data_IF_856573003702
#
_entry.id   IF_856573003702
#
_cell.length_a   1.000
_cell.length_b   1.000
_cell.length_c   1.000
_cell.angle_alpha   90.00
_cell.angle_beta   90.00
_cell.angle_gamma   90.00
#
_symmetry.space_group_name_H-M   'P 1'
#
loop_
_entity.id
_entity.type
_entity.pdbx_description
1 polymer ?
#
# COMPACT_ATOMS: atom_id res chain seq x y z
N UNK A 1 18.33 5.32 -16.09
CA UNK A 1 17.66 4.12 -16.62
C UNK A 1 16.34 4.96 -16.76
N UNK A 2 14.89 4.88 -16.99
CA UNK A 2 13.92 4.82 -17.05
C UNK A 2 13.34 3.85 -15.67
N UNK A 3 12.54 4.05 -15.14
CA UNK A 3 11.72 2.69 -13.91
C UNK A 3 10.84 1.72 -14.66
N UNK A 4 10.93 2.24 -16.47
CA UNK A 4 9.81 1.27 -17.22
C UNK A 4 9.48 1.30 -18.47
N UNK A 5 9.18 0.87 -18.93
CA UNK A 5 8.71 1.22 -20.66
C UNK A 5 7.19 1.06 -20.85
N UNK A 6 6.44 1.90 -21.56
CA UNK A 6 5.41 1.44 -22.21
C UNK A 6 5.54 0.55 -23.84
N UNK A 7 4.31 -0.45 -23.90
CA UNK A 7 4.07 -0.82 -24.92
C UNK A 7 2.87 -1.06 -25.10
N UNK A 8 2.56 -1.34 -26.51
CA UNK A 8 1.67 -1.04 -27.11
C UNK A 8 1.41 -2.08 -27.28
N UNK A 9 -0.30 -2.21 -26.63
CA UNK A 9 -1.35 -3.51 -26.76
C UNK A 9 -1.88 -3.54 -27.99
N UNK A 10 -2.40 -4.82 -27.72
CA UNK A 10 -3.05 -5.61 -28.89
C UNK A 10 -4.90 -4.27 -29.28
N UNK A 11 -5.29 -3.97 -28.32
CA UNK A 11 -6.75 -3.38 -28.35
C UNK A 11 -6.06 -2.03 -28.64
N UNK A 12 -5.14 -1.40 -28.84
CA UNK A 12 -4.33 -0.20 -29.46
C UNK A 12 -4.06 0.38 -28.45
N UNK A 13 -3.93 0.61 -27.23
CA UNK A 13 -3.74 1.40 -25.83
C UNK A 13 -2.10 0.91 -25.31
N UNK A 14 -1.39 2.67 -24.85
CA UNK A 14 -0.47 1.56 -24.35
C UNK A 14 -0.19 1.63 -22.79
N UNK A 15 0.29 0.37 -22.04
CA UNK A 15 0.70 0.23 -21.02
C UNK A 15 2.32 0.39 -20.42
N UNK A 16 1.91 0.93 -19.22
CA UNK A 16 3.84 1.32 -18.59
C UNK A 16 4.04 -0.33 -18.23
N UNK A 17 5.12 -0.66 -18.38
CA UNK A 17 5.48 -2.50 -17.97
C UNK A 17 6.74 -2.03 -16.95
N UNK A 18 6.95 -1.37 -14.99
CA UNK A 18 7.83 -1.75 -14.78
C UNK A 18 9.59 -2.62 -14.77
N UNK A 19 10.50 -1.72 -14.98
CA UNK A 19 11.48 -2.79 -14.77
C UNK A 19 11.85 -3.42 -13.42
N UNK A 20 11.89 -4.13 -13.29
CA UNK A 20 12.63 -5.22 -11.66
C UNK A 20 13.38 -4.33 -10.89
N UNK A 21 12.94 -4.38 -9.68
CA UNK A 21 13.87 -3.70 -8.34
C UNK A 21 15.60 -4.97 -8.21
N UNK A 22 16.24 -4.14 -7.60
CA UNK A 22 16.31 -2.81 -7.69
C UNK A 22 16.59 -2.31 -8.67
N UNK A 23 17.03 -0.89 -9.05
CA UNK A 23 17.10 -0.21 -10.08
C UNK A 23 18.57 -0.12 -10.61
N UNK A 24 19.14 -0.79 -11.68
CA UNK A 24 20.73 -0.60 -12.01
C UNK A 24 21.49 -0.10 -13.16
N UNK A 25 22.00 1.45 -12.66
CA UNK A 25 22.74 1.84 -11.63
C UNK A 25 21.20 2.58 -10.83
N UNK A 26 21.59 2.44 -9.40
CA UNK A 26 20.57 3.03 -8.39
C UNK A 26 21.32 3.84 -7.97
N UNK A 27 21.49 5.44 -7.96
CA UNK A 27 22.35 6.58 -7.67
C UNK A 27 21.50 7.51 -6.44
N UNK A 28 22.35 7.11 -5.26
CA UNK A 28 22.00 8.10 -4.10
C UNK A 28 22.59 9.48 -4.75
N UNK A 29 21.79 10.59 -4.82
CA UNK A 29 22.27 12.02 -4.60
C UNK A 29 22.69 12.46 -3.23
N UNK A 30 23.56 13.58 -3.00
CA UNK A 30 23.80 13.98 -1.69
C UNK A 30 22.65 14.64 -0.87
N UNK A 31 21.18 14.88 -1.82
CA UNK A 31 19.85 15.34 -1.08
C UNK A 31 19.36 14.17 -0.93
N UNK A 32 19.43 13.10 -1.11
CA UNK A 32 18.86 12.22 -1.40
C UNK A 32 19.50 11.56 0.01
N UNK A 33 20.65 10.88 0.01
CA UNK A 33 21.43 10.82 1.59
C UNK A 33 20.73 11.82 2.93
N UNK A 34 21.05 13.20 2.71
CA UNK A 34 20.93 14.04 3.29
C UNK A 34 19.38 13.42 4.16
N UNK A 35 18.05 13.56 3.12
CA UNK A 35 16.64 13.29 3.88
C UNK A 35 16.92 11.73 4.20
N UNK A 36 17.60 10.35 3.85
CA UNK A 36 17.84 9.41 4.69
C UNK A 36 18.16 9.46 5.81
N UNK A 37 19.26 9.97 6.12
CA UNK A 37 19.73 10.22 7.48
C UNK A 37 18.97 10.92 8.48
N UNK A 38 18.62 11.55 7.85
CA UNK A 38 17.28 12.73 8.92
C UNK A 38 16.00 11.66 9.00
N UNK A 39 15.44 10.81 8.02
CA UNK A 39 14.61 9.73 8.39
C UNK A 39 14.87 8.82 9.08
N UNK A 40 16.23 8.49 9.21
CA UNK A 40 16.86 7.09 10.12
C UNK A 40 16.74 7.97 11.12
N UNK A 41 17.12 9.00 11.34
CA UNK A 41 17.41 9.52 12.98
C UNK A 41 16.01 9.55 13.42
N UNK A 42 15.18 10.45 12.84
CA UNK A 42 13.76 10.21 13.35
C UNK A 42 13.01 8.75 13.74
N UNK A 43 13.24 7.88 12.67
CA UNK A 43 12.95 6.11 13.78
C UNK A 43 13.72 6.03 14.24
N UNK A 44 14.96 6.00 14.46
CA UNK A 44 15.58 5.46 15.83
C UNK A 44 15.03 6.37 17.20
N UNK A 45 15.29 7.70 16.77
CA UNK A 45 14.21 8.40 17.78
C UNK A 45 12.71 8.04 18.81
N UNK A 46 11.91 7.66 17.54
CA UNK A 46 10.67 7.17 17.76
C UNK A 46 10.75 5.62 18.75
N UNK A 47 11.69 4.77 17.92
CA UNK A 47 12.03 3.52 18.31
C UNK A 47 12.58 3.48 19.91
N UNK A 48 13.91 4.54 19.97
CA UNK A 48 14.14 4.75 21.56
C UNK A 48 13.20 5.41 22.71
N UNK A 49 12.25 5.99 21.88
CA UNK A 49 11.29 6.71 23.23
C UNK A 49 10.34 5.84 23.51
N UNK A 50 10.08 4.88 23.00
CA UNK A 50 8.68 4.04 22.97
C UNK A 50 9.65 2.62 24.15
N UNK A 51 10.70 2.12 24.64
CA UNK A 51 11.22 1.78 25.33
C UNK A 51 10.82 2.54 26.59
N UNK A 52 10.96 4.04 26.76
CA UNK A 52 10.77 4.87 28.44
C UNK A 52 8.84 5.24 28.35
N UNK A 53 8.13 4.75 27.16
CA UNK A 53 6.72 5.30 27.76
C UNK A 53 5.91 4.11 28.53
N UNK A 54 5.12 4.83 29.16
CA UNK A 54 4.44 3.49 29.97
C UNK A 54 3.41 2.86 29.44
N UNK A 55 3.03 3.02 28.34
CA UNK A 55 2.24 2.06 27.94
C UNK A 55 2.32 2.46 26.36
N UNK A 56 3.35 1.61 25.67
CA UNK A 56 3.81 1.78 24.31
C UNK A 56 2.25 1.55 23.62
N UNK A 57 1.86 0.12 23.72
CA UNK A 57 0.76 -0.60 22.65
C UNK A 57 -0.33 0.60 22.89
N UNK A 58 -0.77 1.51 23.78
CA UNK A 58 -1.74 2.56 24.02
C UNK A 58 -1.01 3.48 22.65
N UNK A 59 -0.04 4.09 22.27
CA UNK A 59 0.50 4.76 21.61
C UNK A 59 0.57 4.47 20.34
N UNK A 60 0.81 2.96 20.06
CA UNK A 60 0.84 2.36 18.93
C UNK A 60 -0.32 2.23 18.34
N UNK A 61 -1.41 1.78 19.07
CA UNK A 61 -2.93 2.03 18.62
C UNK A 61 -3.29 2.87 18.08
N UNK A 62 -3.04 4.01 18.77
CA UNK A 62 -3.19 5.57 18.32
C UNK A 62 -2.83 5.97 17.20
N UNK A 63 -1.79 5.40 17.06
CA UNK A 63 -1.10 6.03 15.71
C UNK A 63 -1.45 5.07 14.61
N UNK A 64 -1.66 3.64 14.58
CA UNK A 64 -2.57 2.74 13.63
C UNK A 64 -3.90 3.85 13.05
N UNK A 65 -4.86 3.78 14.33
CA UNK A 65 -6.21 4.72 14.23
C UNK A 65 -6.30 6.47 13.42
N UNK A 66 -5.02 6.44 13.57
CA UNK A 66 -4.51 8.28 12.75
C UNK A 66 -4.13 7.72 11.60
N UNK A 67 -3.49 6.88 11.65
CA UNK A 67 -2.81 6.46 10.16
C UNK A 67 -4.18 6.13 9.39
N UNK A 68 -4.78 5.55 9.65
CA UNK A 68 -6.06 4.32 8.98
C UNK A 68 -7.22 5.74 8.64
N UNK A 69 -6.98 6.87 9.38
CA UNK A 69 -7.78 7.87 8.91
C UNK A 69 -7.38 8.21 7.85
N UNK A 70 -6.03 9.18 7.92
CA UNK A 70 -5.21 9.66 7.03
C UNK A 70 -5.40 8.80 5.69
N UNK A 71 -5.16 7.62 5.66
CA UNK A 71 -5.07 6.91 4.81
C UNK A 71 -6.07 6.80 4.08
N UNK A 72 -7.45 6.85 4.46
CA UNK A 72 -8.65 6.82 3.99
C UNK A 72 -9.11 8.01 3.29
N UNK A 73 -8.63 9.07 3.95
CA UNK A 73 -8.96 10.49 3.45
C UNK A 73 -8.58 10.50 2.27
N UNK A 74 -7.38 10.18 2.06
CA UNK A 74 -6.35 10.48 0.57
C UNK A 74 -7.79 9.95 -0.21
N UNK A 75 -7.89 8.45 -0.43
CA UNK A 75 -9.36 7.49 -1.12
C UNK A 75 -10.58 8.23 -1.04
N UNK A 76 -10.71 9.78 -0.40
CA UNK A 76 -12.38 10.40 -0.04
C UNK A 76 -13.14 9.79 0.68
N UNK A 77 -12.13 9.15 2.09
CA UNK A 77 -13.11 8.75 2.94
C UNK A 77 -13.54 10.19 3.97
N UNK A 78 -14.80 10.42 4.24
CA UNK A 78 -15.01 11.79 4.89
C UNK A 78 -15.10 11.31 6.49
N UNK A 79 -14.28 10.53 7.62
CA UNK A 79 -14.16 10.56 8.77
C UNK A 79 -13.26 11.50 9.77
N UNK A 80 -13.33 10.91 10.60
CA UNK A 80 -12.57 12.23 12.19
C UNK A 80 -12.03 10.80 12.57
N UNK A 81 -10.55 11.12 13.59
CA UNK A 81 -10.89 10.40 14.19
C UNK A 81 -11.27 10.41 15.80
N UNK A 82 -11.64 11.45 15.99
CA UNK A 82 -12.82 11.56 17.13
C UNK A 82 -14.18 10.84 16.90
N UNK A 83 -14.70 10.61 15.79
CA UNK A 83 -15.85 9.42 15.30
C UNK A 83 -15.39 8.24 15.30
N UNK A 84 -13.55 7.97 15.47
CA UNK A 84 -13.55 6.42 15.11
C UNK A 84 -13.93 6.19 16.83
N UNK A 85 -13.22 6.69 17.32
CA UNK A 85 -12.83 6.62 18.97
C UNK A 85 -14.26 7.16 19.68
N UNK A 86 -14.82 7.55 18.97
CA UNK A 86 -16.50 7.67 19.63
C UNK A 86 -17.75 6.78 19.53
N UNK A 87 -17.13 6.03 18.29
CA UNK A 87 -18.20 4.80 17.38
C UNK A 87 -17.79 3.47 18.82
N UNK A 88 -16.26 3.50 18.86
CA UNK A 88 -15.48 2.71 19.75
C UNK A 88 -16.21 2.24 20.98
N UNK A 89 -16.25 3.50 21.49
CA UNK A 89 -17.26 3.53 22.86
C UNK A 89 -18.49 3.23 23.09
N UNK A 90 -19.08 4.12 22.06
CA UNK A 90 -20.57 3.93 22.20
C UNK A 90 -21.07 2.60 21.70
N UNK A 91 -20.59 1.74 21.31
CA UNK A 91 -21.34 0.39 20.79
C UNK A 91 -22.07 0.58 19.93
N UNK A 92 -21.88 1.73 19.08
CA UNK A 92 -23.02 1.93 18.43
C UNK A 92 -23.13 0.85 16.97
N UNK A 93 -24.38 0.14 17.25
CA UNK A 93 -24.93 -0.64 16.04
C UNK A 93 -25.36 0.34 14.69
N UNK A 94 -24.10 0.16 13.78
CA UNK A 94 -24.71 0.96 13.00
C UNK A 94 -23.77 1.97 12.09
N UNK A 95 -22.12 1.30 11.49
CA UNK A 95 -21.30 2.21 11.28
C UNK A 95 -21.93 2.77 9.81
N UNK A 96 -21.50 4.32 9.57
CA UNK A 96 -21.16 5.07 8.78
C UNK A 96 -20.24 4.54 7.80
N UNK A 97 -20.85 4.68 6.45
CA UNK A 97 -19.92 3.69 5.06
C UNK A 97 -18.63 4.22 5.38
N UNK A 98 -18.09 5.00 5.87
CA UNK A 98 -16.98 5.83 5.77
C UNK A 98 -16.07 6.09 7.00
N UNK A 99 -16.76 5.65 8.39
CA UNK A 99 -16.30 4.84 9.34
C UNK A 99 -15.62 3.46 9.12
N UNK A 100 -16.49 2.71 8.65
CA UNK A 100 -16.01 1.12 8.31
C UNK A 100 -14.98 0.95 7.70
N UNK A 101 -14.85 2.01 6.43
CA UNK A 101 -13.43 1.59 5.43
C UNK A 101 -12.34 1.81 6.75
N UNK A 102 -12.40 2.82 7.73
CA UNK A 102 -11.62 3.36 8.55
C UNK A 102 -11.62 2.00 9.70
N UNK A 103 -12.34 1.93 9.79
CA UNK A 103 -12.10 0.43 11.17
C UNK A 103 -11.68 -1.28 10.13
N UNK A 104 -11.95 -1.35 8.42
CA UNK A 104 -11.78 -2.17 8.25
C UNK A 104 -9.68 -2.34 7.59
N UNK A 105 -9.48 -1.19 7.34
CA UNK A 105 -8.07 -0.25 7.44
C UNK A 105 -7.01 -0.87 8.56
N UNK A 106 -7.52 -0.53 10.36
CA UNK A 106 -7.54 -1.17 11.47
C UNK A 106 -7.42 -2.27 11.46
N UNK A 107 -8.13 -3.67 11.00
CA UNK A 107 -8.50 -4.84 11.49
C UNK A 107 -7.52 -5.16 10.41
N UNK A 108 -7.19 -4.66 8.57
CA UNK A 108 -6.20 -5.99 8.00
C UNK A 108 -4.67 -5.02 8.63
N UNK A 109 -4.51 -3.94 9.42
CA UNK A 109 -3.08 -3.85 10.14
C UNK A 109 -3.15 -4.97 11.08
N UNK A 110 -3.83 -4.92 12.31
CA UNK A 110 -3.51 -6.12 13.50
C UNK A 110 -3.58 -7.08 12.61
N UNK A 111 -4.34 -7.51 11.76
CA UNK A 111 -4.41 -9.16 10.74
C UNK A 111 -2.78 -9.05 9.76
N UNK A 112 -2.67 -8.09 9.89
CA UNK A 112 -1.42 -8.59 9.09
C UNK A 112 -0.09 -8.67 10.09
N UNK A 113 0.32 -7.85 10.59
CA UNK A 113 1.15 -7.52 11.69
C UNK A 113 0.86 -9.06 12.87
N UNK A 114 -0.54 -9.53 13.23
CA UNK A 114 0.04 -11.43 13.57
C UNK A 114 0.18 -12.23 13.01
N UNK A 115 -0.60 -12.05 11.11
CA UNK A 115 -0.49 -12.94 10.45
C UNK A 115 1.36 -13.28 9.86
N UNK A 116 2.00 -11.91 10.32
CA UNK A 116 3.83 -11.92 9.77
C UNK A 116 4.33 -13.14 10.90
N UNK A 117 3.64 -13.65 12.10
CA UNK A 117 4.46 -14.73 12.83
C UNK A 117 4.30 -16.01 12.14
N UNK A 118 3.74 -16.09 11.30
CA UNK A 118 3.17 -17.55 10.57
C UNK A 118 3.39 -17.34 9.35
N UNK A 119 3.48 -16.40 8.88
CA UNK A 119 3.16 -16.24 6.94
C UNK A 119 4.72 -15.23 7.01
N UNK A 120 5.16 -15.24 5.84
CA UNK A 120 6.38 -14.27 5.68
C UNK A 120 5.41 -13.28 4.62
N UNK A 121 6.38 -11.74 4.40
CA UNK A 121 5.21 -11.06 3.34
C UNK A 121 4.95 -11.20 1.81
N UNK A 122 3.87 -11.82 1.82
CA UNK A 122 4.35 -12.81 0.54
C UNK A 122 2.58 -12.43 -0.44
N UNK A 123 2.81 -12.33 -1.83
CA UNK A 123 1.38 -12.15 -2.77
C UNK A 123 0.56 -12.90 -1.70
N UNK A 124 0.27 -13.83 -1.21
CA UNK A 124 -0.81 -14.44 -0.13
C UNK A 124 -1.03 -13.42 0.63
N UNK A 125 -0.29 -13.22 1.62
CA UNK A 125 -0.63 -11.89 2.92
C UNK A 125 -0.85 -10.82 2.47
N UNK A 126 -0.47 -10.43 1.46
CA UNK A 126 -1.33 -9.29 0.67
C UNK A 126 -2.51 -9.33 0.03
N UNK A 127 -2.78 -10.16 -0.04
CA UNK A 127 -4.07 -10.71 -0.45
C UNK A 127 -5.36 -11.14 0.26
N UNK A 128 -4.64 -11.59 1.45
CA UNK A 128 -5.31 -11.74 2.90
C UNK A 128 -5.61 -10.19 3.27
N UNK A 129 -4.73 -9.68 3.57
CA UNK A 129 -5.16 -8.26 3.99
C UNK A 129 -6.03 -7.38 3.18
N UNK A 130 -5.65 -7.25 1.73
CA UNK A 130 -6.71 -6.79 1.20
C UNK A 130 -8.14 -7.19 1.34
N UNK A 131 -8.51 -8.57 1.19
CA UNK A 131 -9.31 -9.07 1.28
C UNK A 131 -10.27 -8.20 2.88
N UNK A 132 -9.39 -8.11 4.23
CA UNK A 132 -10.55 -7.55 4.95
C UNK A 132 -10.33 -5.57 4.77
N UNK A 133 -9.34 -5.62 4.14
CA UNK A 133 -9.35 -3.85 3.70
C UNK A 133 -10.61 -3.19 3.08
N UNK A 134 -11.28 -4.37 2.79
CA UNK A 134 -12.11 -4.18 1.46
C UNK A 134 -13.96 -4.88 2.25
N UNK A 135 -14.15 -5.31 2.84
CA UNK A 135 -15.11 -6.42 3.81
C UNK A 135 -16.28 -5.43 3.73
N UNK A 136 -17.20 -6.02 3.02
CA UNK A 136 -18.11 -4.96 3.14
C UNK A 136 -18.40 -3.58 3.12
N UNK A 137 -17.41 -3.53 2.81
CA UNK A 137 -17.66 -1.65 2.42
C UNK A 137 -17.25 -1.46 0.91
N UNK A 138 -16.55 0.14 0.50
CA UNK A 138 -16.55 0.24 -1.01
C UNK A 138 -15.27 -0.44 -1.46
N UNK A 139 -15.34 -0.80 -2.68
CA UNK A 139 -15.02 -1.50 -3.44
C UNK A 139 -15.00 -3.42 -3.26
N UNK A 140 -15.90 -3.41 -1.97
CA UNK A 140 -16.75 -4.81 -2.12
C UNK A 140 -17.38 -5.44 -3.27
N UNK A 141 -17.29 -4.89 -4.29
CA UNK A 141 -17.86 -5.33 -5.89
C UNK A 141 -16.83 -5.65 -6.31
N UNK A 142 -15.60 -5.43 -6.01
CA UNK A 142 -13.91 -5.67 -7.05
C UNK A 142 -13.12 -6.27 -6.63
N UNK A 143 -13.47 -7.98 -5.99
CA UNK A 143 -13.36 -8.92 -5.97
C UNK A 143 -11.71 -8.66 -5.09
N UNK A 144 -12.46 -8.16 -3.68
CA UNK A 144 -11.49 -8.20 -2.41
C UNK A 144 -10.36 -9.60 -2.00
N UNK A 145 -9.25 -9.49 -2.37
CA UNK A 145 -8.20 -10.48 -1.98
C UNK A 145 -7.84 -11.09 -2.76
N UNK A 146 -8.25 -10.35 -4.49
CA UNK A 146 -8.01 -11.14 -5.86
C UNK A 146 -7.22 -10.15 -6.60
N UNK A 147 -6.00 -10.74 -7.25
CA UNK A 147 -5.47 -9.68 -7.72
C UNK A 147 -6.29 -9.35 -8.82
N UNK A 148 -6.36 -8.45 -9.66
CA UNK A 148 -7.44 -8.52 -11.34
C UNK A 148 -6.86 -8.72 -12.21
N UNK A 149 -8.52 -9.88 -12.98
CA UNK A 149 -8.29 -9.99 -14.18
C UNK A 149 -8.68 -9.97 -15.49
N UNK A 150 -8.94 -8.73 -15.19
CA UNK A 150 -9.08 -7.60 -16.65
C UNK A 150 -8.23 -6.38 -16.25
N UNK A 151 -7.82 -5.57 -17.21
CA UNK A 151 -6.90 -3.85 -17.25
C UNK A 151 -8.09 -2.93 -16.55
N UNK A 152 -7.11 -2.45 -16.06
CA UNK A 152 -7.82 -1.10 -15.07
C UNK A 152 -7.00 -0.23 -15.52
N UNK A 153 -7.42 1.27 -15.31
CA UNK A 153 -6.41 2.07 -15.79
C UNK A 153 -6.59 3.30 -14.93
N UNK A 154 -5.55 4.54 -14.82
CA UNK A 154 -5.57 5.64 -13.81
C UNK A 154 -5.87 6.77 -14.73
N UNK A 155 -7.38 7.59 -14.52
CA UNK A 155 -7.20 8.89 -14.88
C UNK A 155 -8.88 9.69 -14.61
N UNK A 156 -9.06 10.81 -15.00
CA UNK A 156 -10.23 11.23 -14.57
C UNK A 156 -11.47 10.60 -14.58
N UNK A 157 -12.16 11.03 -13.33
CA UNK A 157 -13.75 10.11 -13.31
C UNK A 157 -14.39 10.11 -14.39
N UNK A 158 -14.75 8.70 -14.66
CA UNK A 158 -15.10 7.87 -15.92
C UNK A 158 -14.44 8.10 -17.13
N UNK A 159 -13.33 8.25 -16.95
CA UNK A 159 -12.36 8.61 -18.16
C UNK A 159 -12.28 7.26 -19.10
N UNK A 160 -12.18 6.57 -20.25
CA UNK A 160 -12.25 5.67 -20.92
C UNK A 160 -10.65 5.25 -21.09
N UNK A 161 -10.79 4.11 -21.53
CA UNK A 161 -9.04 3.68 -21.42
C UNK A 161 -7.91 4.32 -22.10
N UNK A 162 -8.62 5.19 -23.62
CA UNK A 162 -7.57 5.60 -24.49
C UNK A 162 -7.37 7.08 -23.93
N UNK A 163 -8.46 7.07 -22.74
CA UNK A 163 -7.96 9.19 -22.20
C UNK A 163 -7.47 9.00 -20.93
N UNK A 164 -6.82 7.75 -20.53
CA UNK A 164 -6.15 7.24 -19.21
C UNK A 164 -4.98 8.20 -19.35
N UNK A 165 -4.91 8.53 -17.97
CA UNK A 165 -3.25 9.63 -17.70
C UNK A 165 -2.18 8.38 -17.65
N UNK A 166 -2.58 7.38 -16.82
CA UNK A 166 -1.52 6.37 -17.04
C UNK A 166 -2.49 4.78 -16.95
N UNK A 167 -1.52 3.69 -17.76
CA UNK A 167 -2.26 2.53 -17.72
C UNK A 167 -0.88 1.79 -17.15
N UNK A 168 -1.68 1.00 -15.97
CA UNK A 168 -0.78 -0.50 -15.42
C UNK A 168 -0.40 -1.40 -16.95
N UNK A 169 0.57 -2.41 -15.82
CA UNK A 169 0.87 -3.64 -16.60
C UNK A 169 -0.18 -4.31 -17.39
N UNK A 170 -0.40 -5.04 -18.46
CA UNK A 170 -1.70 -6.20 -18.56
C UNK A 170 -1.33 -7.17 -17.78
N UNK A 171 -2.45 -7.95 -17.45
CA UNK A 171 -2.56 -8.89 -16.29
C UNK A 171 -1.32 -9.78 -16.27
N UNK A 172 -1.62 -10.23 -17.36
CA UNK A 172 0.40 -11.24 -17.39
C UNK A 172 1.25 -10.59 -16.85
N UNK A 173 1.77 -9.41 -17.39
CA UNK A 173 2.93 -8.46 -16.87
C UNK A 173 2.28 -8.26 -15.24
N UNK A 174 1.49 -7.71 -14.91
CA UNK A 174 1.01 -7.55 -13.85
C UNK A 174 1.11 -8.85 -12.52
N UNK A 175 0.93 -10.10 -12.93
CA UNK A 175 1.52 -11.34 -12.09
C UNK A 175 2.87 -11.92 -11.73
N UNK A 176 3.73 -11.29 -13.20
CA UNK A 176 5.20 -11.66 -13.36
C UNK A 176 5.94 -10.34 -12.78
N UNK A 177 5.19 -9.27 -12.68
CA UNK A 177 5.63 -7.80 -11.92
C UNK A 177 5.68 -7.99 -10.37
N UNK A 178 4.80 -8.47 -9.89
CA UNK A 178 4.40 -8.89 -8.61
C UNK A 178 5.37 -9.70 -7.87
N UNK A 179 5.45 -11.66 -8.80
CA UNK A 179 6.28 -11.85 -8.17
C UNK A 179 7.84 -11.63 -8.23
N UNK A 180 8.24 -10.29 -9.05
CA UNK A 180 9.14 -10.08 -9.08
C UNK A 180 9.62 -8.97 -7.86
N UNK A 181 8.31 -8.25 -7.40
CA UNK A 181 8.18 -7.48 -6.46
C UNK A 181 8.45 -8.36 -5.27
N UNK A 182 7.45 -9.54 -4.87
CA UNK A 182 8.20 -10.35 -3.96
C UNK A 182 9.33 -11.35 -3.46
N UNK A 183 9.90 -11.12 -4.68
CA UNK A 183 11.24 -11.70 -4.86
C UNK A 183 12.27 -10.53 -4.48
N UNK A 184 12.08 -9.19 -4.53
CA UNK A 184 12.63 -7.66 -4.08
C UNK A 184 12.63 -7.88 -2.84
N UNK A 185 11.70 -8.00 -2.09
CA UNK A 185 11.13 -8.22 -0.43
C UNK A 185 12.43 -9.00 0.27
N UNK A 186 12.07 -9.94 -0.20
CA UNK A 186 12.72 -11.12 0.25
C UNK A 186 14.67 -11.12 -0.14
N UNK A 187 15.07 -10.33 -0.86
CA UNK A 187 16.35 -10.31 -1.06
C UNK A 187 17.44 -9.84 -0.22
N UNK A 188 18.16 -10.33 0.44
CA UNK A 188 19.12 -10.24 1.92
C UNK A 188 20.27 -10.24 1.13
N UNK A 189 20.68 -10.19 -0.11
CA UNK A 189 21.27 -9.78 -1.38
C UNK A 189 21.76 -8.35 -1.27
N UNK A 190 20.63 -7.94 -1.66
CA UNK A 190 20.15 -6.34 -1.93
C UNK A 190 21.47 -5.44 -1.01
N UNK A 191 22.41 -4.66 -1.15
CA UNK A 191 22.91 -4.18 -0.46
C UNK A 191 22.59 -2.73 -0.66
N UNK A 192 21.27 -2.30 0.10
CA UNK A 192 20.76 -1.33 -0.29
C UNK A 192 19.85 -0.59 1.29
N UNK A 193 20.31 0.59 1.48
CA UNK A 193 19.43 1.26 2.61
C UNK A 193 17.81 0.76 3.04
N UNK A 194 17.33 0.39 4.46
CA UNK A 194 15.43 -0.17 4.25
C UNK A 194 15.00 0.38 4.11
N UNK A 195 15.14 1.59 4.86
CA UNK A 195 13.99 2.75 4.14
C UNK A 195 13.75 3.31 2.17
N UNK A 196 15.13 3.17 1.97
CA UNK A 196 15.25 3.22 0.02
C UNK A 196 14.51 2.12 -0.25
N UNK A 197 14.52 0.55 0.44
CA UNK A 197 14.14 -0.04 -0.05
C UNK A 197 12.33 -0.33 0.18
N UNK A 198 11.91 0.70 1.00
CA UNK A 198 10.71 0.40 0.94
C UNK A 198 9.82 1.47 0.41
N UNK A 199 10.73 2.48 0.06
CA UNK A 199 10.05 3.33 -1.09
C UNK A 199 9.84 2.67 -2.40
N UNK A 200 11.51 2.06 -2.65
CA UNK A 200 11.12 0.94 -4.04
C UNK A 200 9.96 0.53 -4.30
N UNK A 201 9.89 -0.21 -3.34
CA UNK A 201 8.60 -1.02 -2.92
C UNK A 201 7.21 -0.80 -3.12
N UNK A 202 7.37 0.38 -2.69
CA UNK A 202 5.75 1.16 -2.49
C UNK A 202 5.57 1.26 -4.25
N UNK A 203 6.51 2.16 -4.40
CA UNK A 203 6.37 2.87 -5.77
C UNK A 203 6.18 1.96 -6.81
N UNK A 204 6.83 0.96 -7.24
CA UNK A 204 6.55 -0.59 -7.48
C UNK A 204 5.17 -0.82 -7.35
N UNK A 205 4.57 -1.61 -6.20
CA UNK A 205 3.30 -1.83 -5.86
C UNK A 205 2.14 -0.74 -6.44
N UNK A 206 2.53 0.40 -6.16
CA UNK A 206 1.22 1.71 -6.73
C UNK A 206 1.76 1.43 -8.76
N UNK A 207 2.96 1.65 -9.01
CA UNK A 207 3.01 1.24 -10.83
C UNK A 207 2.24 -0.27 -10.99
N UNK A 208 2.56 -1.50 -10.48
CA UNK A 208 1.91 -2.46 -11.14
C UNK A 208 0.31 -2.18 -10.50
N UNK A 209 -0.39 -1.73 -9.85
CA UNK A 209 -1.77 -1.63 -9.48
C UNK A 209 -2.61 -3.21 -9.55
N UNK A 210 -2.38 -3.80 -8.76
CA UNK A 210 -2.61 -5.14 -8.91
C UNK A 210 -4.20 -5.55 -8.84
N UNK A 211 -5.05 -4.64 -8.04
CA UNK A 211 -6.26 -4.73 -7.47
C UNK A 211 -6.94 -4.04 -8.68
N UNK A 212 -8.12 -4.60 -8.42
CA UNK A 212 -9.84 -3.27 -8.70
C UNK A 212 -10.09 -2.37 -7.81
N UNK A 213 -9.60 -2.04 -7.03
CA UNK A 213 -9.61 -1.00 -5.96
C UNK A 213 -8.47 -1.26 -4.59
N UNK A 214 -8.66 -0.49 -4.19
CA UNK A 214 -7.93 -0.48 -2.59
C UNK A 214 -6.32 -0.24 -2.66
N UNK A 215 -5.70 -0.25 -3.91
CA UNK A 215 -4.06 -0.29 -4.59
C UNK A 215 -3.71 0.57 -3.36
N UNK A 216 -3.79 2.45 -3.37
CA UNK A 216 -3.17 3.06 -2.41
C UNK A 216 -3.55 3.14 -1.15
N UNK A 217 -4.45 2.53 -0.70
CA UNK A 217 -4.81 2.01 1.04
C UNK A 217 -3.60 0.60 1.10
N UNK A 218 -3.77 -0.29 0.29
CA UNK A 218 -2.93 -1.44 0.26
C UNK A 218 -1.26 -1.28 -0.13
N UNK A 219 -0.77 0.09 -0.73
CA UNK A 219 0.56 0.28 -1.12
C UNK A 219 1.06 1.02 0.10
N UNK A 220 0.07 1.76 1.01
CA UNK A 220 0.99 2.41 2.44
C UNK A 220 0.79 1.31 3.67
N UNK A 221 0.18 0.59 3.26
CA UNK A 221 0.20 -0.49 4.44
C UNK A 221 1.31 -1.85 4.28
N UNK A 222 1.80 -1.75 2.86
CA UNK A 222 2.75 -2.88 2.52
C UNK A 222 4.23 -1.86 3.08
#
# INVERSE_FOLDING_TARGET
MRSGTYVRQIEGYRAFIPNNLPPDPFIIDWEMQELLSNADRALGRLDGITEILPNPDLFVTMYIKQEAVLSSQIEGTQASLVEVLEYESKSQKGALKDISDVLNYIDAIHYGLKRLEELPLSLRLIKEIHFRLLDKTRGYDKIPGEFRTSQNWIGAPGCLLKDASFVPPPVNEMNRSMGELELFLHNDQIKMPFLIRVGLAHAQFETIHPFLDGNGRMGRLI
#
